data_IF_452291917159
#
_entry.id   IF_452291917159
#
_cell.length_a   1.000
_cell.length_b   1.000
_cell.length_c   1.000
_cell.angle_alpha   90.00
_cell.angle_beta   90.00
_cell.angle_gamma   90.00
#
_symmetry.space_group_name_H-M   'P 1'
#
loop_
_entity.id
_entity.type
_entity.pdbx_description
1 polymer ?
#
# COMPACT_ATOMS: atom_id res chain seq x y z
N UNK A 1 -2.14 -12.56 -4.65
CA UNK A 1 -2.79 -12.58 -5.98
C UNK A 1 -2.85 -11.82 -6.91
N UNK A 2 -2.35 -10.59 -7.17
CA UNK A 2 -2.30 -9.68 -8.31
C UNK A 2 -0.83 -9.77 -9.20
N UNK A 3 -0.18 -10.18 -8.07
CA UNK A 3 1.59 -10.28 -8.11
C UNK A 3 1.32 -11.89 -9.07
N UNK A 4 0.86 -12.82 -8.93
CA UNK A 4 0.98 -13.44 -9.54
C UNK A 4 0.14 -13.81 -10.72
N UNK A 5 -0.76 -12.93 -11.18
CA UNK A 5 -1.22 -13.17 -12.52
C UNK A 5 -0.66 -12.69 -14.04
N UNK A 6 -0.87 -12.45 -14.86
CA UNK A 6 -0.03 -12.10 -16.13
C UNK A 6 -0.14 -11.19 -16.20
N UNK A 7 1.27 -10.40 -16.79
CA UNK A 7 1.67 -9.36 -16.81
C UNK A 7 2.53 -7.99 -15.80
N UNK A 8 2.69 -7.30 -15.68
CA UNK A 8 3.03 -6.27 -14.83
C UNK A 8 2.13 -5.60 -13.68
N UNK A 9 2.19 -6.40 -12.50
CA UNK A 9 1.78 -5.72 -11.14
C UNK A 9 1.83 -4.31 -11.02
N UNK A 10 0.94 -3.55 -10.26
CA UNK A 10 1.06 -2.25 -10.00
C UNK A 10 0.87 -2.12 -8.46
N UNK A 11 1.54 -1.71 -7.56
CA UNK A 11 1.71 -1.94 -6.48
C UNK A 11 1.59 -0.15 -5.90
N UNK A 12 0.52 -0.06 -5.42
CA UNK A 12 0.19 1.32 -4.84
C UNK A 12 1.06 1.37 -3.45
N UNK A 13 1.76 2.72 -3.48
CA UNK A 13 2.84 2.90 -2.53
C UNK A 13 1.67 2.83 -0.86
N UNK A 14 2.54 2.24 -0.06
CA UNK A 14 2.08 1.84 1.17
C UNK A 14 0.86 0.33 1.43
N UNK A 15 1.21 -0.49 0.59
CA UNK A 15 -0.11 -1.78 0.55
C UNK A 15 1.38 -2.70 0.79
N UNK A 16 2.60 -2.42 0.49
CA UNK A 16 3.71 -3.19 1.12
C UNK A 16 3.72 -3.13 2.45
N UNK A 17 3.12 -2.20 2.87
CA UNK A 17 3.32 -1.75 4.54
C UNK A 17 1.88 -2.02 5.40
N UNK A 18 1.00 -1.76 4.59
CA UNK A 18 -0.69 -2.37 4.96
C UNK A 18 -1.32 -0.89 5.41
N UNK A 19 -0.54 0.14 5.10
CA UNK A 19 -1.32 1.24 5.47
C UNK A 19 -2.68 1.23 4.58
N UNK A 20 -4.11 1.28 5.61
CA UNK A 20 -5.40 1.84 4.98
C UNK A 20 -5.43 3.37 4.83
N UNK A 21 -6.75 3.27 4.21
CA UNK A 21 -6.95 4.54 3.44
C UNK A 21 -7.11 5.48 4.98
N UNK A 22 -6.57 6.99 4.81
CA UNK A 22 -6.62 7.44 6.28
C UNK A 22 -7.71 8.27 6.22
N UNK A 23 -8.61 8.63 7.40
CA UNK A 23 -9.06 9.83 7.66
C UNK A 23 -8.98 11.10 7.40
N UNK A 24 -8.96 11.85 6.65
CA UNK A 24 -8.24 13.28 6.55
C UNK A 24 -10.02 14.00 7.18
N UNK A 25 -9.39 15.35 8.34
CA UNK A 25 -10.37 15.88 8.64
C UNK A 25 -10.56 16.89 7.35
N UNK A 26 -11.92 17.38 7.57
CA UNK A 26 -12.35 18.57 5.81
C UNK A 26 -11.10 19.61 5.87
N UNK A 27 -11.08 20.01 7.04
CA UNK A 27 -10.24 20.99 7.40
C UNK A 27 -8.68 21.06 6.32
N UNK A 28 -8.27 19.64 6.68
CA UNK A 28 -7.22 19.39 5.76
C UNK A 28 -7.40 18.86 4.33
N UNK A 29 -8.37 18.88 3.83
CA UNK A 29 -8.60 18.23 2.80
C UNK A 29 -8.05 19.10 1.70
N UNK A 30 -7.47 18.37 0.58
CA UNK A 30 -6.59 18.98 -0.45
C UNK A 30 -7.50 18.75 -1.69
N UNK A 31 -8.20 17.07 -2.31
CA UNK A 31 -8.81 16.41 -3.12
C UNK A 31 -9.94 17.81 -3.20
N UNK A 32 -10.40 18.36 -4.53
CA UNK A 32 -11.22 19.23 -4.84
C UNK A 32 -12.78 18.52 -4.56
N UNK A 33 -12.47 17.29 -5.26
CA UNK A 33 -13.69 16.31 -4.76
C UNK A 33 -14.29 16.30 -3.69
N UNK A 34 -13.14 16.07 -3.01
CA UNK A 34 -13.86 15.43 -1.44
C UNK A 34 -13.82 16.76 -0.59
N UNK A 35 -13.64 17.87 -1.03
CA UNK A 35 -14.01 19.54 -0.52
C UNK A 35 -15.40 19.62 -0.99
N UNK A 36 -15.59 19.43 -2.47
CA UNK A 36 -17.44 19.93 -2.80
C UNK A 36 -17.96 18.65 -2.40
N UNK A 37 -17.99 17.55 -2.85
CA UNK A 37 -18.32 16.06 -2.25
C UNK A 37 -18.80 15.99 -0.73
N UNK A 38 -18.35 16.73 0.27
CA UNK A 38 -18.19 16.19 1.67
C UNK A 38 -19.54 16.38 2.36
N UNK A 39 -19.81 15.59 2.85
CA UNK A 39 -19.62 14.18 3.47
C UNK A 39 -19.71 13.01 2.84
N UNK A 40 -20.87 12.98 1.50
CA UNK A 40 -20.99 11.69 1.35
C UNK A 40 -19.71 10.91 0.40
N UNK A 41 -18.63 11.83 0.02
CA UNK A 41 -17.46 11.17 -0.73
C UNK A 41 -16.47 12.14 -0.64
N UNK A 42 -15.11 11.65 0.05
CA UNK A 42 -14.16 11.61 1.24
C UNK A 42 -12.75 12.57 0.00
N UNK A 43 -13.10 12.28 -1.03
CA UNK A 43 -11.93 12.20 -2.20
C UNK A 43 -10.80 10.96 -1.83
N UNK A 44 -9.94 11.45 -2.54
CA UNK A 44 -8.70 10.61 -2.63
C UNK A 44 -7.60 10.75 -1.62
N UNK A 45 -7.73 11.90 -0.94
CA UNK A 45 -6.76 12.05 0.11
C UNK A 45 -6.21 11.09 1.07
N UNK A 46 -7.06 10.47 1.57
CA UNK A 46 -7.00 9.03 2.35
C UNK A 46 -5.78 8.69 1.77
N UNK A 47 -5.59 8.07 0.44
CA UNK A 47 -4.89 6.53 0.24
C UNK A 47 -3.69 8.12 -0.22
N UNK A 48 -3.76 9.25 -0.10
CA UNK A 48 -2.38 9.91 -0.29
C UNK A 48 -1.58 10.99 0.59
N UNK A 49 -1.42 10.59 2.18
CA UNK A 49 -1.14 11.11 2.74
C UNK A 49 0.46 10.45 2.57
N UNK A 50 1.53 11.20 3.16
CA UNK A 50 2.67 10.96 3.23
C UNK A 50 3.18 9.42 4.00
N UNK A 51 4.42 8.79 3.40
CA UNK A 51 4.51 7.60 3.54
C UNK A 51 5.15 7.87 5.33
N UNK A 52 4.67 6.93 5.86
CA UNK A 52 5.59 7.10 7.13
C UNK A 52 6.70 6.15 7.28
N UNK A 53 8.21 7.19 7.21
CA UNK A 53 9.32 6.02 6.62
C UNK A 53 9.60 5.64 8.62
N UNK A 54 9.46 6.54 9.59
CA UNK A 54 9.99 6.43 10.90
C UNK A 54 8.55 6.32 11.54
N UNK A 55 9.35 5.95 12.95
CA UNK A 55 8.22 5.66 13.86
C UNK A 55 7.25 7.17 14.38
N UNK A 56 5.96 7.42 15.42
CA UNK A 56 5.54 8.36 15.80
C UNK A 56 6.60 9.10 16.57
N UNK A 57 7.66 8.88 17.21
CA UNK A 57 8.40 9.91 17.49
C UNK A 57 9.41 11.11 17.07
N UNK A 58 9.23 10.48 15.53
CA UNK A 58 9.65 11.35 14.75
C UNK A 58 8.36 12.19 14.21
N UNK A 59 8.71 13.64 14.03
CA UNK A 59 8.04 14.33 13.38
C UNK A 59 7.74 14.19 11.79
N UNK A 60 6.40 13.91 11.55
CA UNK A 60 5.62 13.46 10.37
C UNK A 60 6.03 12.26 10.19
N UNK A 61 6.34 11.59 10.76
CA UNK A 61 7.15 9.81 10.38
C UNK A 61 8.15 10.20 9.17
N UNK A 62 8.84 11.21 9.46
CA UNK A 62 10.56 11.32 8.67
C UNK A 62 10.54 11.71 7.48
N UNK A 63 8.78 11.69 7.15
CA UNK A 63 8.71 12.25 5.34
C UNK A 63 9.22 13.82 5.45
N UNK A 64 8.90 14.71 6.52
CA UNK A 64 9.76 15.79 6.03
C UNK A 64 10.01 16.65 7.04
N UNK A 65 10.99 17.77 7.24
CA UNK A 65 10.98 18.07 8.04
C UNK A 65 10.37 19.66 8.05
N UNK A 66 9.53 20.65 7.21
CA UNK A 66 8.59 21.32 7.24
C UNK A 66 7.89 21.26 8.47
N UNK A 67 7.09 22.16 8.89
CA UNK A 67 6.27 22.65 10.08
C UNK A 67 4.82 21.38 9.86
N UNK A 68 4.76 21.74 8.47
CA UNK A 68 3.47 21.14 7.87
C UNK A 68 3.69 20.47 6.71
N UNK A 69 3.36 19.48 6.59
CA UNK A 69 3.31 18.51 5.21
C UNK A 69 2.14 18.65 4.66
N UNK A 70 1.93 18.23 2.72
CA UNK A 70 0.50 18.95 2.59
C UNK A 70 -0.39 18.17 3.03
N UNK A 71 -0.29 16.94 3.05
CA UNK A 71 -1.44 16.05 4.10
C UNK A 71 -1.09 15.46 5.32
N UNK A 72 -1.56 15.51 6.19
CA UNK A 72 -1.09 15.02 7.79
C UNK A 72 -1.00 13.68 7.70
N UNK A 73 0.17 12.84 8.07
CA UNK A 73 0.57 11.56 8.81
C UNK A 73 -0.47 10.86 9.65
N UNK A 74 -1.20 9.73 8.87
CA UNK A 74 -2.11 9.39 9.95
C UNK A 74 -1.32 8.95 11.61
N UNK A 75 -1.85 8.99 12.66
CA UNK A 75 -1.13 8.22 13.65
C UNK A 75 -1.43 6.56 13.84
N UNK A 76 -2.15 6.51 13.03
CA UNK A 76 -2.76 4.91 13.06
C UNK A 76 -1.35 4.39 11.75
N UNK A 77 -0.82 5.30 11.09
CA UNK A 77 -0.30 4.42 10.21
C UNK A 77 1.48 4.16 10.71
N UNK A 78 1.77 4.97 11.59
CA UNK A 78 3.18 5.04 13.08
C UNK A 78 3.52 3.67 13.03
N UNK A 79 2.59 3.09 13.76
CA UNK A 79 3.07 1.30 13.68
C UNK A 79 3.59 0.61 12.67
N UNK A 80 2.78 0.84 11.35
CA UNK A 80 3.46 0.60 10.12
C UNK A 80 4.41 1.01 9.43
N UNK A 81 5.26 2.02 10.22
CA UNK A 81 6.18 3.16 9.18
C UNK A 81 7.51 2.05 8.92
N UNK A 82 8.16 1.96 7.67
CA UNK A 82 8.90 1.19 7.21
C UNK A 82 10.24 0.69 8.09
N UNK A 83 10.51 2.19 8.83
CA UNK A 83 11.70 1.90 9.91
C UNK A 83 11.36 0.65 10.81
N UNK A 84 10.02 0.48 11.23
CA UNK A 84 9.32 -0.31 12.17
C UNK A 84 9.21 -2.63 11.42
N UNK A 85 9.25 -2.30 9.83
CA UNK A 85 9.07 -3.29 8.99
C UNK A 85 10.57 -3.67 8.91
N UNK A 86 11.41 -2.86 8.66
CA UNK A 86 12.36 -3.21 8.08
C UNK A 86 13.38 -4.74 7.94
N UNK A 87 13.42 -4.43 9.73
CA UNK A 87 14.25 -5.87 10.36
C UNK A 87 13.46 -6.83 10.68
N UNK A 88 11.96 -6.82 10.91
CA UNK A 88 11.22 -8.30 10.97
C UNK A 88 10.85 -9.19 9.83
N UNK A 89 11.59 -10.42 9.56
CA UNK A 89 11.30 -10.69 8.60
C UNK A 89 9.87 -11.35 8.48
N UNK A 90 8.99 -11.39 9.61
CA UNK A 90 7.66 -11.82 9.13
C UNK A 90 6.61 -10.81 8.91
N UNK A 91 7.42 -9.46 8.83
CA UNK A 91 6.47 -7.52 8.09
C UNK A 91 6.12 -8.03 6.96
N UNK A 92 4.92 -7.22 6.87
CA UNK A 92 4.27 -7.45 5.04
C UNK A 92 5.33 -6.63 4.33
N UNK A 93 6.04 -5.98 4.56
CA UNK A 93 7.26 -5.56 3.90
C UNK A 93 8.33 -6.44 3.55
N UNK A 94 8.73 -7.19 4.26
CA UNK A 94 9.36 -8.58 4.31
C UNK A 94 8.26 -9.38 2.92
N UNK A 95 7.51 -9.42 3.43
CA UNK A 95 6.73 -11.03 2.42
C UNK A 95 6.83 -10.15 0.78
N UNK A 96 6.35 -8.67 0.91
CA UNK A 96 6.47 -8.01 -0.58
C UNK A 96 7.67 -8.16 -1.62
N UNK A 97 8.53 -8.23 -0.35
CA UNK A 97 10.56 -8.04 -1.24
C UNK A 97 10.42 -9.49 -1.33
N UNK A 98 10.22 -10.16 -0.58
CA UNK A 98 10.38 -11.67 -1.20
C UNK A 98 9.86 -12.00 -2.54
N UNK A 99 8.11 -11.64 -2.15
CA UNK A 99 7.73 -12.12 -3.33
C UNK A 99 7.82 -11.93 -4.94
N UNK A 100 8.30 -10.23 -4.79
CA UNK A 100 8.36 -9.83 -5.64
C UNK A 100 10.15 -10.22 -6.48
N UNK A 101 10.80 -10.74 -4.95
CA UNK A 101 12.34 -11.48 -5.79
C UNK A 101 12.06 -12.80 -6.49
N UNK A 102 11.35 -13.33 -5.92
CA UNK A 102 10.97 -14.81 -6.28
C UNK A 102 10.31 -14.28 -7.58
N UNK A 103 9.04 -13.50 -8.25
CA UNK A 103 8.51 -13.66 -9.30
C UNK A 103 9.70 -13.22 -10.64
N UNK A 104 10.88 -12.27 -10.04
CA UNK A 104 11.99 -11.95 -10.87
C UNK A 104 12.56 -13.12 -11.66
N UNK A 105 12.41 -14.31 -10.96
CA UNK A 105 13.32 -15.72 -11.05
C UNK A 105 12.63 -16.50 -11.56
N UNK A 106 11.40 -16.40 -11.80
CA UNK A 106 9.71 -16.98 -12.58
C UNK A 106 9.75 -16.64 -13.56
N UNK A 107 9.82 -16.72 -14.58
CA UNK A 107 9.50 -15.84 -16.09
C UNK A 107 8.60 -16.34 -16.35
N UNK A 108 7.97 -17.90 -16.21
CA UNK A 108 6.57 -18.41 -16.30
C UNK A 108 5.13 -17.48 -15.25
N UNK A 109 5.80 -16.80 -14.89
CA UNK A 109 4.97 -15.76 -13.82
C UNK A 109 4.56 -14.38 -14.54
N UNK A 110 6.17 -14.08 -15.30
CA UNK A 110 5.74 -12.54 -15.72
C UNK A 110 5.09 -13.26 -17.20
N UNK A 111 5.77 -14.33 -17.95
CA UNK A 111 5.38 -13.93 -19.40
C UNK A 111 4.48 -15.62 -20.09
N UNK A 112 4.30 -16.41 -18.90
CA UNK A 112 3.79 -17.43 -19.24
C UNK A 112 2.22 -17.71 -19.75
N UNK A 113 1.70 -18.28 -20.11
CA UNK A 113 0.22 -18.33 -20.21
C UNK A 113 -0.87 -18.62 -19.05
N UNK A 114 -2.15 -18.65 -18.67
CA UNK A 114 -2.45 -18.54 -17.35
C UNK A 114 -3.74 -19.88 -18.06
N UNK A 115 -3.63 -20.57 -17.12
CA UNK A 115 -4.85 -21.64 -17.06
C UNK A 115 -5.76 -22.01 -15.85
N UNK A 116 -6.94 -21.21 -15.95
CA UNK A 116 -7.82 -21.51 -14.94
C UNK A 116 -8.32 -23.08 -14.71
N UNK A 117 -7.67 -23.34 -13.13
CA UNK A 117 -8.76 -24.75 -12.67
C UNK A 117 -9.51 -24.78 -12.40
N UNK A 118 -10.58 -25.41 -12.56
CA UNK A 118 -11.72 -26.08 -11.90
C UNK A 118 -11.60 -26.73 -10.77
N UNK A 119 -11.69 -26.21 -9.82
CA UNK A 119 -11.26 -27.09 -8.33
C UNK A 119 -12.61 -26.57 -7.12
N UNK A 120 -13.30 -25.72 -6.99
CA UNK A 120 -14.15 -25.38 -5.81
C UNK A 120 -14.80 -24.26 -6.09
N UNK A 121 -15.85 -23.97 -6.31
CA UNK A 121 -16.58 -22.29 -6.67
C UNK A 121 -16.29 -21.01 -5.64
N UNK A 122 -15.43 -21.81 -4.26
CA UNK A 122 -15.03 -21.21 -3.42
C UNK A 122 -13.36 -20.59 -3.63
N UNK A 123 -12.91 -21.09 -4.33
CA UNK A 123 -11.11 -21.03 -4.57
C UNK A 123 -10.94 -21.09 -6.14
N UNK A 124 -10.37 -19.57 -5.88
CA UNK A 124 -9.55 -19.38 -7.38
C UNK A 124 -8.16 -19.86 -7.61
N UNK A 125 -8.02 -20.95 -8.29
CA UNK A 125 -6.59 -21.39 -9.02
C UNK A 125 -6.43 -21.61 -10.41
N UNK A 126 -5.25 -21.40 -10.39
CA UNK A 126 -4.93 -21.17 -11.90
C UNK A 126 -3.43 -21.95 -11.76
N UNK A 127 -2.85 -22.27 -13.07
CA UNK A 127 -0.87 -22.30 -13.50
C UNK A 127 -0.66 -21.46 -14.30
N UNK A 128 0.54 -21.30 -14.05
CA UNK A 128 1.22 -20.52 -14.83
C UNK A 128 2.42 -21.37 -15.06
#
# INVERSE_FOLDING_TARGET
LYTTLRGTPCIYQGEELGLEEAIVPYELLQDPYGIEMWPEFKGRDGCRTPMPWMNANIPHGGFTTSDAPWLPVPQDHSGLAVAEQMDDPNSLRSFYRDLLAWRKIHPEIIDGDIEMLDIDDNVIAYAR
#
